data_IF_128038690692
#
_entry.id   IF_128038690692
#
_cell.length_a   1.000
_cell.length_b   1.000
_cell.length_c   1.000
_cell.angle_alpha   90.00
_cell.angle_beta   90.00
_cell.angle_gamma   90.00
#
_symmetry.space_group_name_H-M   'P 1'
#
loop_
_entity.id
_entity.type
_entity.pdbx_description
1 polymer ?
#
# COMPACT_ATOMS: atom_id res chain seq x y z
N UNK A 1 -31.51 -12.37 8.76
CA UNK A 1 -30.88 -12.46 9.85
C UNK A 1 -29.80 -11.51 9.91
N UNK A 2 -29.39 -10.41 10.97
CA UNK A 2 -28.22 -9.31 10.73
C UNK A 2 -26.69 -11.13 11.17
N UNK A 3 -25.85 -10.33 10.75
CA UNK A 3 -24.66 -11.37 10.49
C UNK A 3 -24.21 -10.30 11.98
N UNK A 4 -23.70 -11.59 12.69
CA UNK A 4 -22.94 -10.66 14.08
C UNK A 4 -21.63 -9.90 13.55
N UNK A 5 -20.81 -8.95 14.40
CA UNK A 5 -20.32 -7.91 13.79
C UNK A 5 -18.40 -8.53 13.99
N UNK A 6 -18.32 -9.73 14.01
CA UNK A 6 -17.25 -10.43 13.83
C UNK A 6 -17.01 -11.19 12.79
N UNK A 7 -18.33 -11.63 11.34
CA UNK A 7 -18.53 -12.04 10.85
C UNK A 7 -18.11 -11.23 9.43
N UNK A 8 -18.06 -9.89 9.71
CA UNK A 8 -18.41 -9.00 8.35
C UNK A 8 -16.70 -9.19 7.66
N UNK A 9 -17.16 -9.57 6.02
CA UNK A 9 -16.47 -9.67 5.10
C UNK A 9 -16.38 -8.53 4.82
N UNK A 10 -14.60 -8.23 4.07
CA UNK A 10 -14.23 -6.65 3.29
C UNK A 10 -15.74 -6.65 2.52
N UNK A 11 -16.27 -7.35 1.83
CA UNK A 11 -17.35 -7.68 0.89
C UNK A 11 -18.46 -6.76 1.77
N UNK A 12 -18.63 -7.43 2.62
CA UNK A 12 -20.15 -7.03 3.70
C UNK A 12 -20.26 -5.68 3.76
N UNK A 13 -18.98 -4.89 4.12
CA UNK A 13 -18.40 -3.58 4.83
C UNK A 13 -18.95 -2.37 3.54
N UNK A 14 -18.17 -3.02 2.27
CA UNK A 14 -18.15 -2.16 1.39
C UNK A 14 -19.69 -1.53 0.99
N UNK A 15 -20.44 -3.24 0.53
CA UNK A 15 -22.05 -3.20 0.77
C UNK A 15 -22.67 -2.58 0.95
N UNK A 16 -22.52 -2.65 2.42
CA UNK A 16 -23.12 -2.08 3.94
C UNK A 16 -22.61 -0.72 4.20
N UNK A 17 -21.69 -0.15 3.47
CA UNK A 17 -21.35 1.21 3.54
C UNK A 17 -22.30 1.98 2.78
N UNK A 18 -22.06 2.97 3.64
CA UNK A 18 -23.48 4.36 2.93
C UNK A 18 -24.92 3.72 3.17
N UNK A 19 -25.26 3.03 3.80
CA UNK A 19 -26.46 2.08 3.95
C UNK A 19 -27.04 1.64 2.77
N UNK A 20 -25.74 1.29 2.09
CA UNK A 20 -25.53 0.75 0.34
C UNK A 20 -25.92 1.70 -0.42
N UNK A 21 -26.13 3.24 -0.68
CA UNK A 21 -26.27 4.27 -1.15
C UNK A 21 -24.63 4.20 -2.03
N UNK A 22 -23.64 3.55 -1.72
CA UNK A 22 -22.35 3.17 -2.83
C UNK A 22 -22.78 2.85 -4.03
N UNK A 23 -23.29 1.56 -4.12
CA UNK A 23 -23.69 0.69 -5.53
C UNK A 23 -24.81 1.12 -6.30
N UNK A 24 -25.89 1.83 -5.44
CA UNK A 24 -27.29 2.59 -6.29
C UNK A 24 -26.40 3.85 -6.75
N UNK A 25 -25.14 4.71 -6.18
CA UNK A 25 -24.35 5.67 -6.80
C UNK A 25 -23.73 5.70 -7.95
N UNK A 26 -23.29 4.33 -8.13
CA UNK A 26 -22.24 4.08 -8.92
C UNK A 26 -23.22 3.45 -10.24
N UNK A 27 -24.10 2.50 -10.02
CA UNK A 27 -25.16 2.22 -10.90
C UNK A 27 -25.60 3.29 -11.77
N UNK A 28 -26.06 4.17 -10.88
CA UNK A 28 -26.69 6.02 -11.76
C UNK A 28 -25.49 6.36 -12.20
N UNK A 29 -24.50 6.38 -12.06
CA UNK A 29 -23.50 7.15 -12.87
C UNK A 29 -23.13 6.18 -14.26
N UNK A 30 -23.12 4.89 -14.10
CA UNK A 30 -22.84 3.91 -15.08
C UNK A 30 -23.84 3.78 -16.27
N UNK A 31 -25.07 4.21 -15.60
CA UNK A 31 -26.49 3.78 -16.35
C UNK A 31 -26.92 2.50 -16.02
N UNK A 32 -26.62 1.54 -15.43
CA UNK A 32 -26.22 0.10 -14.91
C UNK A 32 -26.99 -0.05 -14.22
N UNK A 33 -27.83 -1.79 -13.97
CA UNK A 33 -28.51 -2.08 -13.02
C UNK A 33 -27.64 -2.04 -11.50
N UNK A 34 -28.56 -1.71 -10.41
CA UNK A 34 -27.81 -1.63 -9.31
C UNK A 34 -27.51 -3.40 -8.71
N UNK A 35 -28.06 -4.48 -9.40
CA UNK A 35 -27.32 -5.99 -8.92
C UNK A 35 -26.43 -6.13 -9.99
N UNK A 36 -26.43 -5.68 -11.27
CA UNK A 36 -24.84 -5.98 -12.07
C UNK A 36 -23.76 -5.23 -11.09
N UNK A 37 -24.06 -4.03 -10.92
CA UNK A 37 -23.07 -2.70 -10.21
C UNK A 37 -22.65 -3.71 -8.97
N UNK A 38 -23.69 -4.40 -8.25
CA UNK A 38 -23.16 -5.44 -6.65
C UNK A 38 -22.84 -6.71 -7.59
N UNK A 39 -23.07 -7.32 -8.40
CA UNK A 39 -22.28 -8.24 -9.42
C UNK A 39 -21.05 -8.41 -9.40
N UNK A 40 -20.80 -7.18 -9.83
CA UNK A 40 -19.52 -6.13 -10.51
C UNK A 40 -18.51 -6.54 -9.19
N UNK A 41 -19.19 -6.25 -8.13
CA UNK A 41 -18.18 -6.05 -7.00
C UNK A 41 -18.11 -7.07 -6.41
N UNK A 42 -18.89 -7.99 -6.22
CA UNK A 42 -18.89 -9.85 -5.68
C UNK A 42 -17.48 -10.54 -6.68
N UNK A 43 -17.60 -9.73 -7.62
CA UNK A 43 -16.30 -10.16 -8.31
C UNK A 43 -15.14 -9.97 -8.18
N UNK A 44 -14.88 -8.63 -7.93
CA UNK A 44 -13.57 -7.82 -8.01
C UNK A 44 -13.16 -7.35 -6.69
N UNK A 45 -13.48 -7.47 -5.76
CA UNK A 45 -13.02 -7.37 -4.36
C UNK A 45 -12.48 -8.53 -3.64
N UNK A 46 -13.14 -9.93 -4.26
CA UNK A 46 -11.97 -11.49 -3.72
C UNK A 46 -10.53 -10.89 -4.74
N UNK A 47 -10.71 -10.66 -5.77
CA UNK A 47 -9.53 -10.89 -6.88
C UNK A 47 -8.84 -9.31 -6.18
N UNK A 48 -9.24 -8.14 -5.75
CA UNK A 48 -8.47 -7.34 -5.51
C UNK A 48 -7.93 -7.97 -3.98
N UNK A 49 -8.89 -8.35 -3.13
CA UNK A 49 -8.32 -9.05 -1.47
C UNK A 49 -7.40 -9.72 -1.47
N UNK A 50 -6.85 -10.92 -2.64
CA UNK A 50 -5.91 -11.76 -3.14
C UNK A 50 -5.04 -11.20 -3.32
N UNK A 51 -4.69 -10.13 -4.27
CA UNK A 51 -3.71 -9.73 -4.91
C UNK A 51 -2.87 -8.74 -3.71
N UNK A 52 -3.93 -8.00 -3.06
CA UNK A 52 -3.32 -7.19 -1.74
C UNK A 52 -2.57 -8.43 -0.33
N UNK A 53 -3.45 -9.53 -0.39
CA UNK A 53 -2.43 -10.65 0.55
C UNK A 53 -1.73 -10.95 -0.08
N UNK A 54 -1.26 -11.94 -1.40
CA UNK A 54 -0.15 -12.12 -1.94
C UNK A 54 1.22 -11.27 -1.65
N UNK A 55 0.67 -9.44 -2.38
CA UNK A 55 1.75 -8.86 -2.00
C UNK A 55 2.60 -8.48 -0.29
N UNK A 56 1.44 -8.66 0.34
CA UNK A 56 2.12 -9.04 1.83
C UNK A 56 2.70 -10.63 2.05
N UNK A 57 2.38 -11.40 1.58
CA UNK A 57 3.15 -12.56 2.26
C UNK A 57 4.33 -12.94 0.87
N UNK A 58 4.56 -11.96 0.51
CA UNK A 58 5.75 -11.87 -0.55
C UNK A 58 6.86 -10.24 -0.32
N UNK A 59 6.70 -9.89 0.40
CA UNK A 59 7.60 -8.89 1.12
C UNK A 59 6.73 -7.94 2.26
N UNK A 60 7.50 -7.90 3.60
CA UNK A 60 6.65 -6.65 4.20
C UNK A 60 7.45 -5.86 4.03
N UNK A 61 8.38 -4.97 3.15
CA UNK A 61 8.08 -3.76 2.63
C UNK A 61 7.10 -3.30 1.30
N UNK A 62 6.97 -4.37 1.03
CA UNK A 62 5.99 -4.40 0.05
C UNK A 62 4.40 -3.98 0.68
N UNK A 63 4.33 -4.83 2.16
CA UNK A 63 2.96 -4.55 2.45
C UNK A 63 3.09 -3.04 3.59
N UNK A 64 4.20 -2.75 3.94
CA UNK A 64 4.64 -1.32 4.34
C UNK A 64 3.96 0.01 3.34
N UNK A 65 4.92 -0.47 1.82
CA UNK A 65 4.71 0.71 0.77
C UNK A 65 3.13 0.78 0.67
N UNK A 66 2.44 -0.39 0.41
CA UNK A 66 0.90 -0.24 0.10
C UNK A 66 0.17 0.25 1.42
N UNK A 67 0.48 -0.09 2.65
CA UNK A 67 0.18 0.88 3.84
C UNK A 67 0.41 2.40 3.94
N UNK A 68 1.16 2.47 3.38
CA UNK A 68 2.04 4.37 3.50
C UNK A 68 0.78 4.59 1.89
N UNK A 69 0.80 4.00 0.92
CA UNK A 69 0.32 4.56 0.12
C UNK A 69 -1.36 5.06 0.16
N UNK A 70 -1.50 4.42 1.78
CA UNK A 70 -3.21 4.11 2.61
C UNK A 70 -3.47 5.29 3.50
N UNK A 71 -2.06 5.24 4.40
CA UNK A 71 -2.52 5.95 5.46
C UNK A 71 -2.89 7.66 4.99
N UNK A 72 -1.89 8.22 4.30
CA UNK A 72 -1.72 9.37 4.01
C UNK A 72 -3.07 10.65 3.34
N UNK A 73 -4.12 9.88 3.25
CA UNK A 73 -5.10 9.88 3.58
C UNK A 73 -6.70 9.65 3.93
N UNK A 74 -7.66 10.57 4.57
CA UNK A 74 -8.74 9.69 5.09
C UNK A 74 -9.58 9.12 4.74
N UNK A 75 -9.27 8.17 4.54
CA UNK A 75 -10.02 6.95 4.01
C UNK A 75 -11.41 6.27 4.83
N UNK A 76 -11.58 6.62 6.05
CA UNK A 76 -12.95 6.35 6.25
C UNK A 76 -13.97 7.10 5.97
N UNK A 77 -13.61 8.23 5.59
CA UNK A 77 -14.67 9.23 4.56
C UNK A 77 -15.04 9.00 3.51
N UNK A 78 -14.95 7.61 2.43
CA UNK A 78 -15.47 7.25 1.58
C UNK A 78 -16.16 5.93 2.01
N UNK A 79 -16.05 5.00 3.13
CA UNK A 79 -17.23 4.42 3.41
C UNK A 79 -18.38 4.81 4.58
N UNK A 80 -18.09 6.63 4.52
CA UNK A 80 -19.26 7.13 5.61
C UNK A 80 -19.89 8.18 4.62
N UNK A 81 -18.97 8.69 4.22
CA UNK A 81 -19.91 10.04 3.33
C UNK A 81 -20.07 9.54 1.96
N UNK A 82 -21.37 9.69 1.03
CA UNK A 82 -21.83 8.92 -0.08
C UNK A 82 -20.93 10.07 -1.39
N UNK A 83 -20.94 11.47 -0.81
CA UNK A 83 -19.84 12.23 -1.72
C UNK A 83 -18.97 12.08 -1.87
N UNK A 84 -17.91 11.58 -1.15
CA UNK A 84 -16.77 10.97 -1.27
C UNK A 84 -16.51 9.81 -2.29
N UNK A 85 -17.37 9.24 -2.50
CA UNK A 85 -17.45 8.13 -2.94
C UNK A 85 -17.40 7.94 -4.57
N UNK A 86 -17.62 8.80 -5.09
CA UNK A 86 -17.61 9.60 -6.53
C UNK A 86 -16.51 10.36 -6.68
N UNK A 87 -15.86 10.96 -5.50
CA UNK A 87 -14.64 11.70 -5.42
C UNK A 87 -13.16 11.81 -6.73
N UNK A 88 -12.86 12.66 -6.85
CA UNK A 88 -11.72 12.83 -7.97
C UNK A 88 -10.55 11.81 -7.00
N UNK A 89 -10.69 12.23 -5.29
CA UNK A 89 -9.11 11.38 -4.54
C UNK A 89 -9.60 10.09 -4.56
N UNK A 90 -11.17 9.30 -4.55
CA UNK A 90 -11.69 8.23 -4.56
C UNK A 90 -11.00 7.66 -5.23
N UNK A 91 -10.95 8.14 -7.11
CA UNK A 91 -10.29 7.72 -8.09
C UNK A 91 -8.81 7.73 -8.66
N UNK A 92 -8.13 8.81 -7.58
CA UNK A 92 -6.74 8.51 -7.94
C UNK A 92 -5.90 8.04 -6.47
N UNK A 93 -6.39 7.09 -5.89
CA UNK A 93 -6.11 6.62 -4.83
C UNK A 93 -6.35 5.18 -5.41
N UNK A 94 -7.31 4.52 -5.76
CA UNK A 94 -7.46 3.50 -6.62
C UNK A 94 -7.07 3.21 -7.57
N UNK A 95 -6.33 4.49 -8.65
CA UNK A 95 -5.51 4.11 -9.69
C UNK A 95 -4.13 3.82 -9.30
N UNK A 96 -3.52 4.71 -8.15
CA UNK A 96 -2.64 4.73 -7.80
C UNK A 96 -2.42 2.74 -7.06
N UNK A 97 -3.43 2.51 -6.33
CA UNK A 97 -3.33 1.13 -5.74
C UNK A 97 -3.62 0.40 -6.64
N UNK A 98 -4.18 -0.28 -7.53
CA UNK A 98 -4.45 -0.26 -9.11
C UNK A 98 -2.77 -0.51 -9.49
N UNK A 99 -2.24 0.69 -9.53
CA UNK A 99 -1.22 0.44 -10.40
C UNK A 99 0.02 -0.06 -9.38
N UNK A 100 0.25 0.17 -8.11
CA UNK A 100 1.07 -1.34 -7.67
C UNK A 100 0.61 -2.46 -7.55
N UNK A 101 -0.73 -3.03 -7.20
CA UNK A 101 -0.81 -4.32 -7.22
C UNK A 101 -0.70 -4.69 -8.38
N UNK A 102 -1.09 -4.08 -9.37
CA UNK A 102 -0.55 -5.21 -10.78
C UNK A 102 0.57 -4.96 -11.79
N UNK A 103 1.23 -4.12 -10.80
CA UNK A 103 2.33 -3.25 -11.56
C UNK A 103 2.22 -2.65 -12.61
N UNK A 104 0.91 -2.13 -13.70
CA UNK A 104 0.32 -0.92 -13.73
C UNK A 104 -0.98 -0.72 -13.82
N UNK A 105 -1.69 0.38 -13.83
CA UNK A 105 -2.88 0.62 -14.33
C UNK A 105 -3.30 0.21 -15.61
N UNK A 106 -2.65 0.07 -16.81
CA UNK A 106 -3.10 -1.05 -18.04
C UNK A 106 -2.97 -2.06 -18.06
N UNK A 107 -1.97 -2.75 -16.74
CA UNK A 107 -2.49 -4.25 -16.88
C UNK A 107 -3.50 -4.71 -15.56
N UNK A 108 -3.93 -3.43 -14.57
CA UNK A 108 -5.26 -3.63 -13.59
C UNK A 108 -6.46 -3.70 -14.55
N UNK A 109 -6.38 -2.72 -15.53
CA UNK A 109 -7.09 -2.67 -16.71
C UNK A 109 -7.66 -3.82 -17.59
N UNK A 110 -6.51 -4.28 -18.28
CA UNK A 110 -6.46 -5.54 -19.06
C UNK A 110 -7.06 -6.79 -18.13
N UNK A 111 -6.97 -6.45 -16.68
CA UNK A 111 -7.55 -7.85 -16.18
C UNK A 111 -9.06 -7.77 -15.45
N UNK A 112 -9.39 -6.52 -15.79
CA UNK A 112 -10.89 -5.98 -15.57
C UNK A 112 -11.57 -6.45 -16.50
N UNK A 113 -11.01 -6.43 -17.82
CA UNK A 113 -11.44 -7.17 -19.08
C UNK A 113 -11.65 -7.95 -19.29
N UNK A 114 -10.45 -9.20 -18.37
CA UNK A 114 -10.27 -10.54 -18.17
C UNK A 114 -11.76 -10.79 -17.32
N UNK A 115 -12.05 -10.25 -16.04
CA UNK A 115 -12.66 -10.75 -15.21
C UNK A 115 -14.31 -10.43 -15.59
N UNK A 116 -14.60 -9.43 -16.46
CA UNK A 116 -15.62 -9.15 -16.91
C UNK A 116 -16.77 -10.10 -17.45
N UNK A 117 -17.75 -10.58 -16.80
CA UNK A 117 -18.89 -11.33 -17.52
C UNK A 117 -20.10 -11.32 -16.75
N UNK A 118 -20.57 -9.32 -17.25
CA UNK A 118 -21.72 -9.01 -16.89
C UNK A 118 -22.07 -8.29 -18.15
N UNK A 119 -22.90 -9.08 -19.04
CA UNK A 119 -23.36 -8.51 -20.30
C UNK A 119 -24.22 -6.83 -20.41
N UNK A 120 -24.61 -6.75 -18.75
CA UNK A 120 -25.17 -5.41 -19.01
C UNK A 120 -23.63 -4.22 -19.05
N UNK A 121 -22.57 -4.82 -18.35
CA UNK A 121 -21.48 -3.78 -18.32
C UNK A 121 -20.61 -3.61 -18.90
N UNK A 122 -20.24 -2.81 -20.12
CA UNK A 122 -18.94 -2.76 -20.75
C UNK A 122 -17.85 -2.43 -20.01
N UNK A 123 -16.78 -3.03 -20.71
CA UNK A 123 -15.39 -3.47 -20.13
C UNK A 123 -14.58 -1.96 -19.60
N UNK A 124 -15.29 -1.05 -20.35
CA UNK A 124 -14.47 0.72 -19.94
C UNK A 124 -15.57 0.90 -18.65
N UNK A 125 -16.67 0.80 -18.30
CA UNK A 125 -17.30 0.56 -16.80
C UNK A 125 -16.76 0.03 -16.19
N UNK A 126 -16.59 -1.44 -16.24
CA UNK A 126 -16.29 -2.25 -15.41
C UNK A 126 -14.77 -2.23 -15.02
N UNK A 127 -13.93 -1.78 -15.67
CA UNK A 127 -12.63 -1.03 -15.13
C UNK A 127 -12.28 0.27 -14.52
N UNK A 128 -13.39 0.73 -14.93
CA UNK A 128 -14.17 2.08 -13.19
C UNK A 128 -14.13 1.50 -12.30
N UNK A 129 -15.14 0.40 -12.32
CA UNK A 129 -15.79 -0.49 -11.22
C UNK A 129 -15.04 -0.67 -10.31
N UNK A 130 -14.06 -1.67 -11.06
CA UNK A 130 -12.57 -1.68 -10.35
C UNK A 130 -11.76 -0.90 -9.83
N UNK A 131 -11.44 0.37 -10.13
CA UNK A 131 -10.93 1.47 -9.67
C UNK A 131 -11.70 1.82 -8.29
N UNK A 132 -12.82 1.57 -8.41
CA UNK A 132 -13.49 2.34 -7.25
C UNK A 132 -13.57 0.80 -5.93
N UNK A 133 -13.89 -0.26 -5.98
CA UNK A 133 -13.36 -1.37 -5.44
C UNK A 133 -12.45 -1.41 -5.43
N UNK A 134 -11.17 -1.32 -5.67
CA UNK A 134 -9.45 -0.96 -4.70
C UNK A 134 -9.52 0.05 -3.99
N UNK A 135 -9.86 1.22 -4.27
CA UNK A 135 -10.30 2.42 -2.93
C UNK A 135 -11.14 2.18 -1.84
N UNK A 136 -12.15 1.21 -2.25
CA UNK A 136 -13.73 0.47 -0.88
C UNK A 136 -12.94 -0.80 0.02
N UNK A 137 -12.11 -1.51 -1.11
CA UNK A 137 -11.26 -3.01 -0.75
C UNK A 137 -10.31 -2.53 0.44
N UNK A 138 -9.78 -1.63 0.20
CA UNK A 138 -8.57 -1.13 1.76
C UNK A 138 -9.31 -0.50 2.62
N UNK A 139 -9.91 0.34 2.51
CA UNK A 139 -10.65 1.62 3.48
C UNK A 139 -11.63 0.61 4.28
N UNK A 140 -12.43 -0.69 3.69
CA UNK A 140 -12.53 -1.47 4.34
C UNK A 140 -12.06 -2.60 5.40
N UNK A 141 -10.78 -2.65 4.59
CA UNK A 141 -9.49 -3.65 5.25
C UNK A 141 -9.24 -2.82 6.43
N UNK A 142 -8.96 -1.50 6.44
CA UNK A 142 -8.64 -0.34 7.11
C UNK A 142 -9.52 -0.23 8.74
N UNK A 143 -10.62 -0.30 7.96
CA UNK A 143 -11.60 -0.71 9.20
C UNK A 143 -12.14 -1.25 10.10
N UNK A 144 -11.56 -2.72 9.16
CA UNK A 144 -11.87 -3.78 9.97
C UNK A 144 -10.56 -4.13 10.94
N UNK A 145 -9.54 -3.84 10.27
CA UNK A 145 -8.61 -3.56 10.93
C UNK A 145 -8.60 -3.35 12.64
N UNK A 146 -8.95 -1.46 12.60
CA UNK A 146 -8.80 -0.84 12.98
C UNK A 146 -10.24 -1.51 14.73
N UNK A 147 -11.00 -2.06 13.74
CA UNK A 147 -12.58 -2.80 14.93
C UNK A 147 -12.04 -3.88 15.58
N UNK A 148 -10.75 -4.87 14.83
CA UNK A 148 -10.28 -5.55 15.72
C UNK A 148 -9.50 -5.23 17.01
N UNK A 149 -8.67 -3.91 16.31
CA UNK A 149 -7.85 -2.90 17.60
C UNK A 149 -8.73 -2.62 18.86
N UNK A 150 -10.09 -2.02 18.18
CA UNK A 150 -10.45 -1.54 19.28
C UNK A 150 -11.26 -3.03 19.88
N UNK A 151 -11.66 -3.88 19.38
CA UNK A 151 -12.06 -5.35 20.35
C UNK A 151 -11.04 -5.49 21.07
N UNK A 152 -9.51 -5.75 20.97
CA UNK A 152 -8.32 -6.05 21.72
C UNK A 152 -8.41 -5.06 22.47
N UNK A 153 -8.70 -3.85 22.73
CA UNK A 153 -8.47 -3.14 23.74
C UNK A 153 -9.70 -2.77 24.52
N UNK A 154 -10.74 -3.32 24.30
CA UNK A 154 -11.62 -3.33 25.23
C UNK A 154 -12.18 -4.57 26.39
N UNK A 155 -11.21 -5.42 26.21
CA UNK A 155 -10.82 -6.88 26.74
C UNK A 155 -9.87 -6.76 28.23
N UNK A 156 -10.85 -6.48 29.04
CA UNK A 156 -9.92 -6.05 30.50
C UNK A 156 -9.22 -7.49 31.14
N UNK A 157 -7.70 -7.46 30.86
CA UNK A 157 -7.17 -8.77 31.86
C UNK A 157 -6.60 -10.22 31.56
N UNK A 158 -6.77 -10.36 30.17
CA UNK A 158 -6.49 -11.36 29.65
C UNK A 158 -4.84 -10.66 28.50
N UNK A 159 -3.60 -11.36 28.86
CA UNK A 159 -2.40 -11.07 28.25
C UNK A 159 -2.68 -10.92 26.78
N UNK A 160 -1.67 -9.58 26.67
CA UNK A 160 -1.85 -9.21 24.80
C UNK A 160 -1.36 -10.97 24.01
N UNK A 161 -2.21 -11.38 23.69
CA UNK A 161 -2.24 -12.40 22.44
C UNK A 161 -0.85 -12.18 21.51
N UNK A 162 -0.10 -13.50 20.89
CA UNK A 162 1.01 -13.03 20.48
C UNK A 162 1.29 -12.29 19.56
N UNK A 163 0.03 -11.84 18.76
CA UNK A 163 -0.43 -10.85 17.44
C UNK A 163 -0.36 -9.79 18.32
N UNK A 164 -0.77 -9.45 19.10
CA UNK A 164 -0.75 -8.06 19.74
C UNK A 164 0.38 -7.52 20.26
N UNK A 165 1.25 -8.62 20.62
CA UNK A 165 2.95 -8.32 20.93
C UNK A 165 3.81 -8.19 19.80
N UNK A 166 3.36 -8.69 18.43
CA UNK A 166 4.23 -8.47 17.35
C UNK A 166 3.74 -7.46 16.63
N UNK A 167 2.32 -6.76 16.56
CA UNK A 167 2.30 -5.23 16.81
C UNK A 167 2.68 -4.16 17.67
N UNK A 168 2.58 -3.92 18.82
CA UNK A 168 3.45 -3.63 20.08
C UNK A 168 5.06 -3.84 19.83
N UNK A 169 5.61 -4.82 19.47
CA UNK A 169 7.01 -4.69 18.77
C UNK A 169 7.50 -3.92 18.15
N UNK A 170 6.85 -3.54 17.11
CA UNK A 170 6.92 -3.12 15.53
C UNK A 170 6.32 -1.48 15.53
N UNK A 171 5.47 -1.36 16.66
CA UNK A 171 5.37 0.22 16.77
C UNK A 171 6.41 1.05 17.98
N UNK A 172 6.73 -0.06 18.96
CA UNK A 172 8.14 0.03 19.72
C UNK A 172 9.42 0.05 18.73
N UNK A 173 9.21 -1.17 17.92
CA UNK A 173 10.70 -0.55 16.52
C UNK A 173 10.74 1.02 16.04
N UNK A 174 9.35 1.37 15.75
CA UNK A 174 9.41 2.47 14.58
C UNK A 174 9.32 3.62 16.03
N UNK A 175 9.14 3.69 16.55
CA UNK A 175 9.51 4.86 18.16
C UNK A 175 10.38 5.30 18.24
N UNK A 176 11.62 3.80 18.38
CA UNK A 176 12.76 3.49 18.49
C UNK A 176 13.62 4.58 17.69
N UNK A 177 13.07 4.04 15.87
CA UNK A 177 14.15 4.38 15.01
C UNK A 177 13.77 5.79 14.63
N UNK A 178 12.74 6.30 15.42
CA UNK A 178 12.37 7.77 15.08
C UNK A 178 13.07 8.79 16.60
N UNK A 179 13.42 8.05 17.38
CA UNK A 179 14.31 8.92 18.94
C UNK A 179 15.36 8.53 18.98
N UNK A 180 16.22 7.57 17.89
CA UNK A 180 17.76 7.53 16.93
C UNK A 180 17.75 8.83 16.46
N UNK A 181 16.51 9.60 16.04
CA UNK A 181 17.35 10.57 14.70
C UNK A 181 17.38 11.88 15.48
N UNK A 182 17.10 11.97 16.52
CA UNK A 182 16.87 13.73 17.38
C UNK A 182 18.03 13.49 18.18
N UNK A 183 19.40 12.49 18.31
CA UNK A 183 20.17 12.68 19.30
C UNK A 183 21.17 13.81 18.77
N UNK A 184 21.48 14.76 18.82
CA UNK A 184 22.70 15.59 18.67
C UNK A 184 23.82 14.92 18.77
N UNK A 185 24.99 14.73 18.05
CA UNK A 185 25.87 14.10 18.00
C UNK A 185 27.29 15.33 18.50
N UNK A 186 27.30 14.88 20.23
CA UNK A 186 28.46 15.26 20.68
C UNK A 186 29.73 15.28 20.83
N UNK A 187 29.88 16.23 19.52
CA UNK A 187 31.71 16.06 19.69
C UNK A 187 32.56 16.13 21.05
N UNK A 188 33.06 14.67 21.00
CA UNK A 188 34.31 14.14 21.89
C UNK A 188 35.35 15.11 21.44
N UNK A 189 35.94 16.22 21.42
CA UNK A 189 37.39 16.76 21.58
C UNK A 189 37.89 16.48 22.60
N UNK A 190 38.74 15.82 22.67
CA UNK A 190 40.45 16.02 23.55
C UNK A 190 41.30 15.07 22.91
N UNK A 191 42.27 15.38 22.54
CA UNK A 191 44.16 15.79 23.10
C UNK A 191 44.55 14.68 23.71
N UNK A 192 45.45 14.21 23.09
CA UNK A 192 47.08 13.46 23.74
C UNK A 192 47.37 12.59 22.56
N UNK A 193 48.72 13.58 22.47
CA UNK A 193 50.17 12.67 22.61
C UNK A 193 50.87 11.79 22.63
N UNK A 194 51.80 11.25 21.96
CA UNK A 194 52.83 11.87 21.44
C UNK A 194 53.80 11.30 20.78
N UNK A 195 54.34 11.81 19.94
CA UNK A 195 55.91 10.90 18.94
C UNK A 195 56.11 9.23 18.96
N UNK A 196 56.73 8.96 17.63
CA UNK A 196 57.71 8.37 17.16
C UNK A 196 57.66 7.76 16.26
N UNK A 197 58.62 7.73 15.14
CA UNK A 197 59.84 8.04 14.66
C UNK A 197 59.84 7.79 13.22
N UNK A 198 60.30 8.95 12.49
CA UNK A 198 61.93 9.14 11.33
C UNK A 198 61.20 8.07 9.80
N UNK A 199 61.74 8.56 9.13
CA UNK A 199 62.58 8.25 7.59
C UNK A 199 62.31 6.95 7.19
N UNK A 200 62.20 7.35 5.90
CA UNK A 200 62.67 7.62 4.53
C UNK A 200 62.44 8.20 3.37
N UNK A 201 62.98 9.09 2.89
CA UNK A 201 63.18 9.60 1.33
C UNK A 201 62.60 9.36 0.10
N UNK A 202 62.39 10.15 -0.75
CA UNK A 202 62.47 10.06 -2.15
C UNK A 202 61.33 9.01 -3.24
N UNK A 203 60.39 9.32 -4.67
CA UNK A 203 61.12 10.65 -5.35
C UNK A 203 60.23 10.52 -6.70
N UNK A 204 59.52 11.16 -7.23
CA UNK A 204 59.54 11.39 -8.32
C UNK A 204 58.88 10.54 -9.28
N UNK A 205 57.58 10.67 -10.20
CA UNK A 205 57.38 11.66 -11.15
C UNK A 205 56.57 11.51 -11.84
N UNK A 206 55.61 12.14 -12.51
CA UNK A 206 54.92 12.42 -14.34
C UNK A 206 53.34 11.44 -14.06
N UNK A 207 52.83 12.39 -14.96
CA UNK A 207 51.56 11.59 -16.40
C UNK A 207 50.49 11.78 -16.24
N UNK A 208 49.55 12.79 -16.40
CA UNK A 208 47.89 12.73 -16.63
C UNK A 208 47.52 11.55 -17.15
N UNK A 209 46.30 10.99 -17.01
CA UNK A 209 45.41 10.82 -18.22
C UNK A 209 43.52 10.63 -17.09
N UNK A 210 42.77 11.14 -17.89
CA UNK A 210 41.78 11.40 -17.09
C UNK A 210 40.79 9.84 -18.07
N UNK A 211 39.98 9.58 -17.35
CA UNK A 211 38.93 8.71 -18.10
C UNK A 211 37.96 8.21 -17.06
N UNK A 212 36.86 8.83 -16.37
CA UNK A 212 35.63 8.30 -17.02
C UNK A 212 35.30 6.80 -16.43
N UNK A 213 34.74 6.43 -15.69
CA UNK A 213 33.79 5.02 -14.92
C UNK A 213 33.02 5.38 -16.56
N UNK A 214 32.45 3.93 -16.91
CA UNK A 214 31.58 3.74 -17.24
C UNK A 214 30.35 3.73 -17.03
N UNK A 215 29.26 4.39 -17.81
CA UNK A 215 27.80 4.09 -17.24
C UNK A 215 27.30 3.00 -17.51
N UNK A 216 26.24 2.49 -16.54
CA UNK A 216 25.29 1.57 -16.68
C UNK A 216 24.58 1.43 -18.01
N UNK A 217 24.15 2.42 -19.07
CA UNK A 217 24.06 2.34 -20.57
C UNK A 217 25.89 1.42 -21.23
N UNK A 218 26.41 1.43 -20.50
CA UNK A 218 27.41 1.09 -21.46
C UNK A 218 27.99 -0.47 -21.17
N UNK A 219 27.35 -0.54 -19.39
CA UNK A 219 27.07 -1.91 -19.71
C UNK A 219 26.00 -3.15 -19.89
N UNK A 220 24.97 -2.21 -20.14
CA UNK A 220 23.54 -3.52 -20.27
C UNK A 220 23.80 -3.79 -21.99
N UNK A 221 24.44 -2.62 -22.79
CA UNK A 221 24.33 -3.00 -24.07
C UNK A 221 25.32 -4.07 -24.41
N UNK A 222 26.42 -4.64 -23.42
CA UNK A 222 26.72 -6.18 -24.10
C UNK A 222 26.59 -7.32 -23.59
N UNK A 223 25.19 -6.95 -22.60
CA UNK A 223 24.57 -8.52 -21.93
C UNK A 223 23.77 -8.92 -22.56
N UNK A 224 22.98 -7.91 -23.57
CA UNK A 224 21.96 -8.29 -25.08
C UNK A 224 22.44 -8.68 -26.22
N UNK A 225 24.40 -9.05 -26.20
CA UNK A 225 24.78 -8.98 -27.94
C UNK A 225 25.41 -10.58 -27.88
N UNK A 226 24.96 -11.63 -26.63
CA UNK A 226 25.89 -13.16 -27.16
C UNK A 226 24.93 -14.33 -27.05
#
# INVERSE_FOLDING_TARGET
MRKTGDEMNVLDIILEANKGLLVTSLAAAGAVSVDDTRAAFEILVPEIAAKIRAKAESDEDEYEHLMDVVDDREQEQYLDKPKWALSRAAVEDGEEILGYLYGSLEAARARAAQLNSIDGIDDEFFGRLMTFAATYTVAAMARKNAQLMMAAADMPGERPGWLALLVEALLKGIMQALVRRTRPRRRRRRYGRRRVSARTRRRRTRRRRRRRSPSLNDLIGDLFRG
#
